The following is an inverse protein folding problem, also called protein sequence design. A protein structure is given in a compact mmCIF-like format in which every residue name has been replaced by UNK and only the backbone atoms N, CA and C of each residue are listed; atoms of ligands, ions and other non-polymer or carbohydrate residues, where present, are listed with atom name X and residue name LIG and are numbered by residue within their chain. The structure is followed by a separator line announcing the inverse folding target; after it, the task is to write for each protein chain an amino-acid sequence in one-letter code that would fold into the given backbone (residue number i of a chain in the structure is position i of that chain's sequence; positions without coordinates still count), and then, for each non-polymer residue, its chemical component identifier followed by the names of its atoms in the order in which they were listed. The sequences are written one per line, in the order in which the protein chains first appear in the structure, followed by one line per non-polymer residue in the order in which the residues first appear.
data_IF_620367684495
#
_entry.id   IF_620367684495
#
_cell.length_a   1.000
_cell.length_b   1.000
_cell.length_c   1.000
_cell.angle_alpha   90.00
_cell.angle_beta   90.00
_cell.angle_gamma   90.00
#
_symmetry.space_group_name_H-M   'P 1'
#
loop_
_entity.id
_entity.type
_entity.pdbx_description
1 polymer ?
#
# COMPACT_ATOMS: atom_id res chain seq x y z
N UNK A 1 20.96 -32.36 39.03
CA UNK A 1 19.25 -31.68 38.74
C UNK A 1 20.53 -30.23 38.45
N UNK A 2 21.04 -29.63 37.14
CA UNK A 2 21.30 -28.31 36.82
C UNK A 2 20.04 -27.62 36.30
N UNK A 3 19.41 -26.77 37.05
CA UNK A 3 18.46 -25.96 37.16
C UNK A 3 18.80 -25.04 35.41
N UNK A 4 18.31 -25.26 34.35
CA UNK A 4 18.18 -24.77 33.41
C UNK A 4 17.57 -23.54 33.75
N UNK A 5 18.37 -22.57 34.02
CA UNK A 5 18.06 -21.18 34.01
C UNK A 5 17.26 -20.59 32.67
N UNK A 6 16.50 -21.01 32.51
CA UNK A 6 15.43 -20.07 31.08
C UNK A 6 15.17 -18.81 31.59
N UNK A 7 16.59 -18.45 30.56
CA UNK A 7 16.53 -16.79 30.34
C UNK A 7 16.05 -16.11 29.82
N UNK A 8 15.35 -14.97 29.90
CA UNK A 8 14.26 -14.26 29.02
C UNK A 8 15.17 -14.29 27.48
N UNK A 9 14.62 -14.75 26.46
CA UNK A 9 15.54 -14.23 25.21
C UNK A 9 15.76 -13.59 24.74
N UNK A 10 17.30 -13.00 24.33
CA UNK A 10 17.25 -11.84 24.03
C UNK A 10 17.00 -11.44 22.55
N UNK A 11 17.36 -10.23 21.84
CA UNK A 11 16.86 -10.04 20.69
C UNK A 11 17.12 -10.77 19.61
N UNK A 12 18.89 -10.90 19.92
CA UNK A 12 19.06 -12.00 18.87
C UNK A 12 19.22 -13.26 18.74
N UNK A 13 18.42 -13.55 20.19
CA UNK A 13 17.62 -15.55 19.68
C UNK A 13 16.13 -15.21 19.27
N UNK A 14 15.74 -14.08 19.64
CA UNK A 14 14.02 -13.60 19.11
C UNK A 14 14.86 -13.54 17.54
N UNK A 15 15.54 -12.95 16.86
CA UNK A 15 15.69 -12.70 15.75
C UNK A 15 16.31 -14.21 14.88
N UNK A 16 17.07 -14.95 15.88
CA UNK A 16 17.50 -16.73 15.22
C UNK A 16 16.45 -17.00 15.02
N UNK A 17 15.76 -16.91 16.32
CA UNK A 17 14.18 -17.92 15.95
C UNK A 17 13.08 -17.78 14.55
N UNK A 18 13.46 -16.24 14.42
CA UNK A 18 12.25 -15.62 13.20
C UNK A 18 12.78 -16.26 12.17
N UNK A 19 13.96 -15.97 12.14
CA UNK A 19 14.45 -16.98 10.41
C UNK A 19 14.77 -17.95 10.77
N UNK A 20 14.44 -18.92 11.41
CA UNK A 20 14.72 -20.48 11.61
C UNK A 20 12.70 -20.78 11.81
N UNK A 21 11.96 -20.08 11.57
CA UNK A 21 10.67 -20.63 11.02
C UNK A 21 10.68 -21.38 9.72
N UNK A 22 9.98 -22.58 9.82
CA UNK A 22 9.77 -23.67 9.00
C UNK A 22 9.15 -23.37 8.17
N UNK A 23 8.07 -22.58 8.21
CA UNK A 23 7.30 -21.72 7.37
C UNK A 23 7.85 -20.95 6.22
N UNK A 24 8.80 -20.05 6.56
CA UNK A 24 9.55 -18.89 6.13
C UNK A 24 9.69 -19.12 4.69
N UNK A 25 10.33 -20.19 4.19
CA UNK A 25 10.88 -20.76 2.97
C UNK A 25 9.43 -20.53 2.45
N UNK A 26 8.67 -20.96 2.69
CA UNK A 26 7.03 -21.28 1.73
C UNK A 26 6.70 -19.99 1.53
N UNK A 27 6.91 -19.10 2.78
CA UNK A 27 6.09 -17.78 2.52
C UNK A 27 7.03 -16.87 1.29
N UNK A 28 8.36 -17.25 1.17
CA UNK A 28 8.82 -16.50 0.42
C UNK A 28 9.04 -17.02 -1.24
N UNK A 29 8.25 -17.86 -1.23
CA UNK A 29 7.97 -18.90 -2.91
C UNK A 29 6.71 -17.72 -2.86
N UNK A 30 5.40 -17.56 -1.94
CA UNK A 30 4.59 -17.20 -2.31
C UNK A 30 5.05 -15.70 -2.69
N UNK A 31 5.59 -14.52 -2.00
CA UNK A 31 5.85 -13.60 -2.21
C UNK A 31 6.88 -13.41 -3.41
N UNK A 32 7.57 -14.31 -3.62
CA UNK A 32 8.39 -14.22 -5.18
C UNK A 32 7.45 -14.61 -6.37
N UNK A 33 6.30 -15.79 -5.95
CA UNK A 33 4.92 -15.57 -7.07
C UNK A 33 4.67 -13.81 -7.33
N UNK A 34 4.31 -13.89 -6.40
CA UNK A 34 3.39 -12.14 -6.52
C UNK A 34 4.27 -11.19 -6.95
N UNK A 35 5.24 -11.28 -6.72
CA UNK A 35 5.74 -9.60 -7.40
C UNK A 35 6.45 -10.77 -9.15
N UNK A 36 6.11 -12.00 -9.16
CA UNK A 36 6.68 -12.30 -10.76
C UNK A 36 5.24 -12.02 -11.19
N UNK A 37 4.12 -12.43 -11.21
CA UNK A 37 2.93 -12.66 -11.69
C UNK A 37 2.47 -11.48 -11.64
N UNK A 38 3.04 -9.93 -10.79
CA UNK A 38 2.39 -8.95 -11.00
C UNK A 38 3.23 -7.99 -12.17
N UNK A 39 4.92 -8.23 -12.02
CA UNK A 39 5.51 -8.13 -13.20
C UNK A 39 4.90 -8.47 -14.56
N UNK A 40 4.42 -10.03 -14.79
CA UNK A 40 4.22 -10.49 -15.89
C UNK A 40 2.82 -9.60 -16.41
N UNK A 41 1.63 -9.57 -15.25
CA UNK A 41 0.70 -8.92 -15.30
C UNK A 41 0.74 -7.68 -15.73
N UNK A 42 1.81 -6.58 -15.27
CA UNK A 42 2.00 -5.20 -15.78
C UNK A 42 2.52 -5.15 -17.12
N UNK A 43 3.37 -5.67 -17.54
CA UNK A 43 4.08 -5.80 -19.09
C UNK A 43 3.41 -6.24 -19.58
N UNK A 44 2.47 -7.52 -19.47
CA UNK A 44 1.16 -7.92 -20.84
C UNK A 44 0.29 -6.14 -20.62
N UNK A 45 0.02 -5.92 -19.56
CA UNK A 45 -1.28 -4.56 -19.45
C UNK A 45 -0.23 -3.13 -20.40
N UNK A 46 0.97 -3.31 -20.75
CA UNK A 46 1.58 -2.38 -21.33
C UNK A 46 2.21 -1.32 -20.25
N UNK A 47 2.18 -1.27 -19.14
CA UNK A 47 2.88 -0.36 -17.97
C UNK A 47 4.40 -0.32 -18.18
N UNK A 48 4.58 0.98 -17.87
CA UNK A 48 6.46 0.72 -18.12
C UNK A 48 6.70 0.97 -16.54
N UNK A 49 7.52 -0.14 -16.45
CA UNK A 49 8.53 -0.02 -15.45
C UNK A 49 9.33 1.73 -14.99
N UNK A 50 8.89 1.85 -14.31
CA UNK A 50 10.00 2.88 -13.36
C UNK A 50 11.12 2.51 -12.16
N UNK A 51 12.35 2.59 -12.14
CA UNK A 51 13.10 2.91 -10.85
C UNK A 51 12.60 3.64 -9.43
N UNK A 52 12.69 2.57 -8.18
CA UNK A 52 12.21 3.19 -7.05
C UNK A 52 13.68 4.77 -6.75
N UNK A 53 12.43 5.46 -6.26
CA UNK A 53 13.38 6.98 -5.32
C UNK A 53 13.41 6.37 -4.02
N UNK A 54 14.54 6.23 -3.16
CA UNK A 54 14.68 6.10 -1.94
C UNK A 54 14.67 7.46 -1.08
N UNK A 55 15.12 8.58 -1.57
CA UNK A 55 15.16 9.64 -1.03
C UNK A 55 14.36 10.88 -1.90
N UNK A 56 13.65 11.48 -1.47
CA UNK A 56 13.02 12.54 -2.10
C UNK A 56 12.67 14.26 -1.02
N UNK A 57 13.04 15.04 -1.87
CA UNK A 57 12.18 16.32 -0.91
C UNK A 57 11.30 16.55 -0.45
N UNK A 58 10.23 15.49 -1.32
CA UNK A 58 8.52 15.43 -0.87
C UNK A 58 8.19 13.87 -0.99
N UNK A 59 7.42 13.58 -0.08
CA UNK A 59 6.50 12.37 0.01
C UNK A 59 5.56 12.30 0.55
N UNK A 60 4.66 11.54 0.50
CA UNK A 60 3.36 11.56 0.96
C UNK A 60 3.18 11.39 2.21
N UNK A 61 2.21 12.63 2.68
CA UNK A 61 2.31 13.18 3.71
C UNK A 61 1.77 12.31 4.75
N UNK A 62 0.92 11.69 3.97
CA UNK A 62 0.16 10.31 5.38
C UNK A 62 -1.17 11.56 5.74
N UNK A 63 -2.04 10.28 6.10
CA UNK A 63 -3.65 10.73 6.62
C UNK A 63 -3.04 10.74 8.38
N UNK A 64 -2.01 10.07 8.85
CA UNK A 64 -1.87 10.28 10.06
C UNK A 64 -0.46 10.81 10.30
N UNK A 65 -0.13 10.94 11.66
CA UNK A 65 1.30 10.99 12.17
C UNK A 65 2.29 9.79 11.94
N UNK A 66 3.82 10.17 11.58
CA UNK A 66 4.97 9.38 11.68
C UNK A 66 5.85 10.19 11.99
N UNK A 67 7.06 9.26 12.79
CA UNK A 67 8.11 9.67 12.93
C UNK A 67 8.76 10.26 11.45
N UNK A 68 9.61 11.36 11.47
CA UNK A 68 9.50 12.36 9.70
C UNK A 68 10.76 11.75 10.00
N UNK A 69 11.42 10.16 8.97
CA UNK A 69 12.82 10.39 8.78
C UNK A 69 13.50 10.76 7.55
N UNK A 70 13.88 11.86 8.17
CA UNK A 70 14.80 12.43 7.18
C UNK A 70 16.17 13.19 7.62
N UNK A 71 17.36 13.32 6.31
CA UNK A 71 18.22 13.44 6.65
C UNK A 71 18.90 14.64 5.28
N UNK A 72 19.97 15.14 5.87
CA UNK A 72 20.67 16.74 4.97
C UNK A 72 21.64 16.08 4.54
N UNK A 73 22.04 16.49 3.31
CA UNK A 73 22.81 16.03 2.63
C UNK A 73 22.96 17.13 0.82
N UNK A 74 24.15 17.36 0.99
CA UNK A 74 24.91 18.55 -0.08
C UNK A 74 23.66 19.72 0.30
N UNK A 75 23.54 20.25 1.57
CA UNK A 75 22.71 21.55 1.55
C UNK A 75 21.49 21.50 1.50
N UNK A 76 20.58 20.48 0.83
CA UNK A 76 19.10 19.51 0.80
C UNK A 76 18.49 19.01 1.63
N UNK A 77 17.47 19.35 2.04
CA UNK A 77 16.61 18.00 3.05
C UNK A 77 16.08 17.29 2.39
N UNK A 78 16.02 15.64 2.26
CA UNK A 78 15.77 14.47 2.27
C UNK A 78 15.16 13.96 3.00
N UNK A 79 13.70 12.95 2.62
CA UNK A 79 13.00 12.16 3.55
C UNK A 79 13.16 11.14 2.57
N UNK A 80 13.30 9.87 3.77
CA UNK A 80 12.85 8.74 3.15
C UNK A 80 11.31 8.68 2.66
N UNK A 81 11.31 7.88 1.56
CA UNK A 81 10.45 7.93 0.56
C UNK A 81 8.90 6.96 1.55
N UNK A 82 7.72 7.81 1.53
CA UNK A 82 6.54 7.23 2.41
C UNK A 82 5.93 6.39 1.06
N UNK A 83 5.67 7.15 0.32
CA UNK A 83 5.17 6.61 -1.04
C UNK A 83 5.38 7.72 -2.48
N UNK A 84 5.32 7.31 -3.49
CA UNK A 84 6.22 7.67 -4.83
C UNK A 84 5.20 8.16 -5.42
N UNK A 85 3.71 9.05 -4.83
CA UNK A 85 2.79 9.60 -4.98
C UNK A 85 2.62 10.77 -6.30
N UNK A 86 3.95 11.70 -5.80
CA UNK A 86 3.91 13.09 -6.89
C UNK A 86 5.06 12.52 -8.04
N UNK A 87 5.81 11.37 -7.23
CA UNK A 87 6.72 11.26 -8.77
C UNK A 87 6.22 10.24 -9.60
N UNK A 88 4.88 10.05 -9.27
CA UNK A 88 4.17 8.90 -10.39
C UNK A 88 3.18 9.84 -11.51
N UNK A 89 2.71 10.93 -10.72
CA UNK A 89 1.93 11.48 -11.14
C UNK A 89 2.49 12.61 -12.37
N UNK A 90 4.22 12.78 -11.77
CA UNK A 90 4.56 13.80 -12.56
C UNK A 90 5.10 13.19 -13.66
N UNK A 91 5.65 11.34 -13.27
CA UNK A 91 6.40 11.21 -14.52
C UNK A 91 5.17 10.95 -15.94
N UNK A 92 4.00 10.71 -15.86
CA UNK A 92 3.21 11.03 -16.58
C UNK A 92 3.20 12.38 -17.24
N UNK A 93 3.92 13.54 -17.16
CA UNK A 93 4.06 14.84 -17.82
C UNK A 93 4.55 14.17 -18.78
N UNK A 94 5.52 13.13 -19.19
CA UNK A 94 6.35 12.84 -20.48
C UNK A 94 4.80 12.34 -21.42
N UNK A 95 5.05 12.09 -22.90
CA UNK A 95 4.04 12.43 -23.84
C UNK A 95 3.79 10.91 -24.16
N UNK A 96 4.79 10.46 -23.88
CA UNK A 96 4.83 8.40 -25.03
C UNK A 96 4.69 7.61 -23.41
N UNK A 97 4.60 8.68 -22.30
CA UNK A 97 3.83 7.71 -21.03
C UNK A 97 2.78 7.73 -20.70
N UNK A 98 1.39 6.65 -20.49
CA UNK A 98 0.29 6.66 -20.14
C UNK A 98 0.27 5.71 -19.08
N UNK A 99 1.14 5.13 -19.11
CA UNK A 99 0.63 4.21 -17.84
C UNK A 99 2.45 3.61 -16.90
N UNK A 100 2.26 3.46 -15.51
CA UNK A 100 3.53 3.35 -15.13
C UNK A 100 3.62 2.69 -13.85
N UNK A 101 4.32 1.61 -13.81
CA UNK A 101 4.58 1.04 -12.51
C UNK A 101 5.82 0.81 -11.56
N UNK A 102 6.16 0.97 -10.66
CA UNK A 102 7.52 0.64 -9.46
C UNK A 102 6.95 -0.60 -8.72
N UNK A 103 7.61 -0.60 -8.22
CA UNK A 103 8.29 -1.83 -6.72
C UNK A 103 9.18 -0.62 -6.06
N UNK A 104 8.24 -0.06 -5.27
CA UNK A 104 8.66 0.81 -3.89
C UNK A 104 9.24 -0.02 -2.52
N UNK A 105 10.33 0.55 -2.27
CA UNK A 105 9.89 0.51 -0.75
C UNK A 105 10.29 1.60 -0.35
N UNK A 106 8.93 1.79 0.83
CA UNK A 106 8.61 2.80 1.70
C UNK A 106 8.92 3.04 3.25
N UNK A 107 9.40 3.87 3.45
CA UNK A 107 9.42 3.67 5.28
C UNK A 107 8.39 4.45 5.70
N UNK A 108 7.67 3.99 6.57
CA UNK A 108 6.95 4.67 7.36
C UNK A 108 7.20 4.77 8.77
N UNK A 109 8.07 5.71 10.06
CA UNK A 109 8.47 5.06 10.99
C UNK A 109 6.79 5.66 12.17
N UNK A 110 6.13 4.03 12.21
CA UNK A 110 4.76 4.37 12.87
C UNK A 110 5.12 4.59 14.65
N UNK A 111 3.88 5.25 15.07
CA UNK A 111 3.85 5.42 16.66
C UNK A 111 3.46 3.90 17.03
N UNK A 112 3.94 3.90 18.48
CA UNK A 112 3.73 2.98 19.19
C UNK A 112 2.31 2.44 19.13
N UNK A 113 1.36 2.86 19.00
CA UNK A 113 -0.08 2.56 18.24
C UNK A 113 -0.29 1.70 17.68
N UNK A 114 0.83 1.53 16.61
CA UNK A 114 0.65 0.68 15.50
C UNK A 114 1.35 -0.79 15.97
N UNK A 115 2.45 -0.83 16.70
CA UNK A 115 2.64 -1.89 17.34
C UNK A 115 2.12 -2.93 17.40
N UNK A 116 1.23 -3.19 18.27
CA UNK A 116 0.56 -4.66 18.18
C UNK A 116 -0.50 -4.74 17.08
N UNK A 117 -0.92 -4.02 15.88
CA UNK A 117 -1.91 -4.11 15.03
C UNK A 117 -1.87 -5.08 13.99
N UNK A 118 -0.55 -6.00 14.38
CA UNK A 118 -0.67 -7.13 13.31
C UNK A 118 -0.76 -6.47 12.02
N UNK A 119 -0.56 -5.38 11.00
CA UNK A 119 -0.88 -4.88 10.15
C UNK A 119 0.03 -3.45 9.37
N UNK A 120 1.12 -3.43 10.38
CA UNK A 120 2.17 -2.31 10.01
C UNK A 120 3.43 -3.00 10.05
N UNK A 121 4.20 -2.56 8.85
CA UNK A 121 5.76 -2.83 9.55
C UNK A 121 6.21 -0.89 9.33
N UNK A 122 7.22 -0.99 9.90
CA UNK A 122 8.06 0.57 9.44
C UNK A 122 8.70 0.32 8.29
N UNK A 123 9.34 -0.52 7.79
CA UNK A 123 9.61 -1.08 6.24
C UNK A 123 9.22 -1.72 5.57
N UNK A 124 8.38 -1.46 4.18
CA UNK A 124 7.51 -2.70 3.18
C UNK A 124 7.41 -2.18 1.87
N UNK A 125 7.46 -3.07 0.60
CA UNK A 125 7.13 -2.89 -0.12
C UNK A 125 5.55 -3.01 -1.00
N UNK A 126 5.52 -1.89 -1.55
CA UNK A 126 4.73 -1.46 -2.37
C UNK A 126 4.86 -1.56 -3.62
N UNK A 127 3.69 -1.96 -4.79
CA UNK A 127 3.78 -1.77 -5.93
C UNK A 127 2.95 -0.74 -6.13
N UNK A 128 3.12 0.15 -6.38
CA UNK A 128 2.57 1.11 -7.08
C UNK A 128 2.32 1.84 -8.67
N UNK A 129 1.29 1.98 -8.98
CA UNK A 129 1.03 2.28 -10.48
C UNK A 129 0.12 3.71 -10.83
N UNK A 130 0.01 3.89 -11.69
CA UNK A 130 -0.53 5.63 -12.18
C UNK A 130 -1.06 4.99 -13.50
N UNK A 131 -1.82 5.79 -13.99
CA UNK A 131 -2.96 5.68 -15.27
C UNK A 131 -2.56 7.13 -15.75
N UNK A 132 -2.71 7.61 -17.11
CA UNK A 132 -3.45 8.91 -17.73
C UNK A 132 -4.58 9.25 -18.09
N UNK A 133 -5.18 9.99 -17.67
CA UNK A 133 -6.46 10.25 -18.32
C UNK A 133 -7.53 9.23 -17.80
N UNK A 134 -7.21 8.38 -17.27
CA UNK A 134 -8.04 7.19 -16.64
C UNK A 134 -8.89 7.69 -15.13
N UNK A 135 -9.89 7.27 -14.74
CA UNK A 135 -10.56 7.59 -13.51
C UNK A 135 -10.63 6.56 -12.70
N UNK A 136 -10.98 6.73 -11.45
CA UNK A 136 -11.27 5.73 -10.09
C UNK A 136 -11.47 3.86 -10.98
N UNK A 137 -12.47 4.15 -11.89
CA UNK A 137 -13.75 2.58 -11.98
C UNK A 137 -12.31 1.97 -12.80
N UNK A 138 -11.85 2.39 -14.08
CA UNK A 138 -10.79 1.58 -14.72
C UNK A 138 -9.86 1.08 -13.41
N UNK A 139 -9.64 1.85 -13.16
CA UNK A 139 -8.25 1.43 -11.32
C UNK A 139 -8.87 0.22 -10.77
N UNK A 140 -9.86 0.13 -10.49
CA UNK A 140 -10.76 -0.85 -9.84
C UNK A 140 -10.98 -1.92 -10.56
N UNK A 141 -11.35 -1.87 -11.68
CA UNK A 141 -11.13 -2.98 -12.70
C UNK A 141 -9.92 -3.93 -13.22
N UNK A 142 -9.32 -2.76 -13.00
CA UNK A 142 -7.58 -3.28 -13.32
C UNK A 142 -6.76 -4.15 -12.43
N UNK A 143 -7.02 -3.74 -10.55
CA UNK A 143 -7.01 -4.56 -9.46
C UNK A 143 -8.13 -5.33 -9.59
N UNK A 144 -9.21 -5.33 -9.58
CA UNK A 144 -10.11 -6.74 -9.71
C UNK A 144 -8.77 -8.19 -10.85
N UNK A 145 -8.92 -7.60 -12.15
CA UNK A 145 -7.85 -8.51 -12.84
C UNK A 145 -6.56 -8.90 -12.41
N UNK A 146 -5.94 -8.23 -11.85
CA UNK A 146 -4.54 -8.40 -11.58
C UNK A 146 -4.56 -8.82 -10.15
N UNK A 147 -5.48 -9.24 -8.91
CA UNK A 147 -5.50 -10.38 -7.83
C UNK A 147 -6.23 -11.06 -8.67
N UNK A 148 -6.72 -11.27 -9.65
CA UNK A 148 -7.49 -12.68 -10.16
C UNK A 148 -6.37 -13.37 -10.88
N UNK A 149 -5.62 -12.44 -11.68
CA UNK A 149 -3.92 -12.78 -12.36
C UNK A 149 -2.98 -13.57 -11.47
N UNK A 150 -2.91 -12.77 -10.45
CA UNK A 150 -1.59 -13.41 -9.41
C UNK A 150 -2.26 -14.74 -8.42
N UNK A 151 -4.04 -14.67 -8.60
CA UNK A 151 -3.88 -15.88 -7.84
C UNK A 151 -4.19 -17.16 -8.72
N UNK A 152 -4.57 -16.90 -9.83
CA UNK A 152 -4.37 -18.12 -10.94
C UNK A 152 -3.24 -18.39 -11.11
N UNK A 153 -1.99 -17.80 -11.58
CA UNK A 153 -0.60 -17.97 -10.89
C UNK A 153 0.19 -18.69 -10.24
N UNK A 154 -0.12 -18.27 -8.90
CA UNK A 154 0.15 -18.52 -7.84
C UNK A 154 -0.43 -20.63 -7.77
N UNK A 155 -1.98 -20.43 -7.81
CA UNK A 155 -2.29 -21.69 -8.16
C UNK A 155 -2.05 -22.90 -9.14
N UNK A 156 -1.14 -22.43 -10.26
CA UNK A 156 -0.82 -23.19 -11.45
C UNK A 156 0.60 -23.21 -11.02
N UNK A 157 1.37 -22.48 -10.03
CA UNK A 157 2.74 -22.64 -9.66
C UNK A 157 3.34 -23.68 -8.45
N UNK A 158 2.67 -22.91 -7.38
CA UNK A 158 2.86 -23.18 -6.23
C UNK A 158 1.54 -23.97 -5.71
N UNK A 159 0.81 -24.73 -5.94
CA UNK A 159 -0.44 -25.63 -5.40
C UNK A 159 -0.03 -26.08 -4.57
N UNK A 160 0.59 -26.69 -4.33
CA UNK A 160 1.45 -27.74 -2.25
C UNK A 160 1.11 -26.58 -1.59
N UNK A 161 2.14 -25.63 -1.85
CA UNK A 161 2.67 -24.68 -0.70
C UNK A 161 1.09 -24.23 -0.34
N UNK A 162 0.50 -23.65 -1.66
CA UNK A 162 -0.73 -22.89 -0.84
C UNK A 162 -1.54 -23.98 -0.02
N UNK A 163 -1.44 -25.32 -0.25
CA UNK A 163 -2.34 -26.32 0.42
C UNK A 163 -1.63 -26.13 1.82
N UNK A 164 -0.39 -26.49 1.76
CA UNK A 164 -0.06 -26.89 3.04
C UNK A 164 -0.35 -25.20 4.27
N UNK A 165 -0.04 -24.19 3.46
CA UNK A 165 0.08 -23.07 3.80
C UNK A 165 -1.54 -22.21 4.32
N UNK A 166 -2.54 -22.36 3.20
CA UNK A 166 -3.99 -22.14 3.45
C UNK A 166 -4.94 -23.06 3.69
N UNK A 167 -4.53 -24.20 3.34
CA UNK A 167 -5.46 -25.47 3.14
C UNK A 167 -6.37 -25.97 2.08
N UNK A 168 -6.36 -24.56 1.47
CA UNK A 168 -7.34 -24.59 -0.32
C UNK A 168 -6.56 -23.43 -1.40
N UNK A 169 -6.51 -23.84 -2.59
CA UNK A 169 -6.43 -23.13 -3.40
C UNK A 169 -7.12 -21.50 -3.59
N UNK A 170 -6.04 -20.66 -4.28
CA UNK A 170 -7.08 -19.08 -4.12
C UNK A 170 -8.38 -19.04 -5.37
N UNK A 171 -9.13 -18.37 -4.25
CA UNK A 171 -10.27 -17.96 -5.19
C UNK A 171 -10.02 -17.21 -6.68
N UNK A 172 -11.56 -17.38 -7.52
CA UNK A 172 -11.67 -16.52 -8.23
C UNK A 172 -12.46 -15.59 -7.78
N UNK A 173 -12.69 -14.26 -7.99
CA UNK A 173 -13.24 -13.14 -7.54
C UNK A 173 -14.04 -12.70 -8.81
N UNK A 174 -15.11 -12.53 -9.01
CA UNK A 174 -15.81 -12.29 -9.83
C UNK A 174 -16.20 -10.44 -9.61
N UNK A 175 -17.49 -9.32 -9.87
CA UNK A 175 -17.16 -8.48 -9.26
C UNK A 175 -17.61 -7.99 -7.95
N UNK A 176 -16.69 -7.10 -7.52
CA UNK A 176 -16.33 -6.85 -6.14
C UNK A 176 -17.10 -6.09 -5.67
N UNK A 177 -18.24 -6.00 -4.26
CA UNK A 177 -18.82 -5.03 -3.83
C UNK A 177 -18.11 -4.17 -3.23
N UNK A 178 -19.19 -2.95 -3.61
CA UNK A 178 -18.91 -1.34 -3.39
C UNK A 178 -19.72 -0.72 -2.48
N UNK A 179 -18.62 -0.18 -0.68
CA UNK A 179 -18.97 0.12 0.11
C UNK A 179 -18.80 2.20 0.17
N UNK A 180 -19.24 2.60 0.44
CA UNK A 180 -19.14 3.81 0.48
C UNK A 180 -18.56 4.33 2.31
N UNK A 181 -17.49 4.80 2.60
CA UNK A 181 -16.83 4.99 4.05
C UNK A 181 -18.47 5.55 5.11
N UNK A 182 -18.51 6.40 4.65
CA UNK A 182 -19.77 7.42 5.39
C UNK A 182 -20.88 6.56 5.60
N UNK A 183 -21.63 5.68 4.74
CA UNK A 183 -22.76 4.57 5.43
C UNK A 183 -21.84 3.64 6.32
N UNK A 184 -20.91 3.21 5.62
CA UNK A 184 -20.62 1.81 7.20
C UNK A 184 -19.89 2.42 8.43
N UNK A 185 -19.28 3.39 8.23
CA UNK A 185 -19.23 4.22 9.79
C UNK A 185 -20.18 4.43 10.25
N UNK A 186 -21.47 5.46 9.44
CA UNK A 186 -22.82 5.04 10.29
C UNK A 186 -23.64 4.17 10.50
N UNK A 187 -22.65 3.00 10.55
CA UNK A 187 -23.50 1.73 10.54
C UNK A 187 -23.06 0.62 11.86
N UNK A 188 -21.85 0.52 11.94
CA UNK A 188 -20.67 0.02 12.19
C UNK A 188 -20.40 0.84 13.24
N UNK A 189 -19.82 1.73 13.04
CA UNK A 189 -18.89 2.77 14.15
C UNK A 189 -17.48 3.28 13.96
N UNK A 190 -16.51 3.17 14.11
CA UNK A 190 -15.46 3.57 14.13
C UNK A 190 -14.18 2.75 13.41
N UNK A 191 -14.89 1.29 13.89
CA UNK A 191 -13.99 0.09 13.46
C UNK A 191 -14.77 -0.84 12.52
N UNK A 192 -15.81 0.27 11.35
CA UNK A 192 -16.42 -0.53 10.86
C UNK A 192 -15.87 -1.20 9.24
N UNK A 193 -14.42 -0.74 8.61
CA UNK A 193 -13.59 -1.64 7.60
C UNK A 193 -13.17 -2.69 8.50
N UNK A 194 -13.16 -2.85 10.16
CA UNK A 194 -11.93 -4.12 10.29
C UNK A 194 -13.10 -5.22 10.45
N UNK A 195 -14.94 -4.60 10.91
CA UNK A 195 -15.90 -5.52 11.28
C UNK A 195 -16.10 -6.07 9.82
N UNK A 196 -16.63 -4.96 8.80
CA UNK A 196 -16.48 -5.04 7.58
C UNK A 196 -15.98 -6.35 7.03
N UNK A 197 -14.65 -6.40 7.14
CA UNK A 197 -13.59 -7.61 6.38
C UNK A 197 -13.72 -8.46 7.21
N UNK A 198 -14.22 -8.63 8.09
CA UNK A 198 -14.55 -9.53 8.98
C UNK A 198 -15.89 -10.55 8.50
N UNK A 199 -16.27 -9.73 8.72
CA UNK A 199 -18.04 -10.89 7.77
C UNK A 199 -17.88 -10.97 6.11
N UNK A 200 -16.95 -10.46 5.28
CA UNK A 200 -17.15 -10.36 4.27
C UNK A 200 -16.12 -11.89 3.72
N UNK A 201 -16.93 -12.32 2.76
CA UNK A 201 -15.63 -13.50 2.26
C UNK A 201 -15.18 -13.49 0.62
N UNK A 202 -15.30 -11.97 0.26
CA UNK A 202 -14.59 -11.95 -1.01
C UNK A 202 -14.15 -10.14 -0.82
N UNK A 203 -13.05 -10.20 -1.38
CA UNK A 203 -12.74 -9.03 -1.35
C UNK A 203 -13.61 -7.64 -1.60
N UNK A 204 -13.89 -6.23 -1.17
CA UNK A 204 -14.57 -5.01 -2.03
C UNK A 204 -14.00 -3.98 -1.63
N UNK A 205 -14.63 -2.90 -2.15
CA UNK A 205 -14.19 -1.43 -2.47
C UNK A 205 -14.98 -0.58 -1.71
N UNK A 206 -14.17 0.55 -0.73
CA UNK A 206 -14.65 1.10 -0.02
C UNK A 206 -14.24 2.24 -0.52
N UNK A 207 -14.58 3.50 -0.84
CA UNK A 207 -15.07 5.13 -1.46
C UNK A 207 -15.32 5.87 -0.55
N UNK A 208 -14.96 7.00 -1.05
CA UNK A 208 -15.09 8.43 -0.31
C UNK A 208 -14.30 8.54 0.75
N UNK A 209 -13.09 8.42 1.06
CA UNK A 209 -12.44 8.52 2.31
C UNK A 209 -12.07 9.90 2.45
N UNK A 210 -12.00 10.88 3.39
CA UNK A 210 -11.54 12.20 3.74
C UNK A 210 -10.40 12.05 4.28
N UNK A 211 -9.47 12.10 2.72
CA UNK A 211 -7.84 11.80 3.00
C UNK A 211 -7.25 12.81 2.83
N UNK A 212 -5.96 12.74 1.97
CA UNK A 212 -4.19 13.62 1.81
C UNK A 212 -5.12 14.70 0.62
N UNK A 213 -4.09 15.43 0.82
CA UNK A 213 -4.98 17.16 -0.22
C UNK A 213 -4.79 16.51 -1.72
N UNK A 214 -3.78 15.73 -2.16
CA UNK A 214 -3.99 15.23 -3.76
C UNK A 214 -5.24 14.24 -3.89
N UNK A 215 -6.01 13.41 -3.45
CA UNK A 215 -6.97 13.05 -3.78
C UNK A 215 -7.77 14.07 -4.66
N UNK A 216 -8.41 13.36 -5.45
CA UNK A 216 -9.35 14.21 -6.22
C UNK A 216 -10.95 14.90 -5.59
N UNK A 217 -11.33 15.83 -5.09
CA UNK A 217 -12.79 15.39 -4.82
C UNK A 217 -13.72 16.15 -5.98
N UNK A 218 -14.68 15.72 -6.11
CA UNK A 218 -16.09 16.10 -7.10
C UNK A 218 -16.32 17.28 -6.92
N UNK A 219 -16.07 17.89 -8.17
CA UNK A 219 -16.64 19.06 -8.82
C UNK A 219 -17.78 19.56 -8.52
N UNK A 220 -18.67 18.59 -9.00
CA UNK A 220 -20.36 18.47 -8.87
C UNK A 220 -20.77 17.94 -7.65
N UNK A 221 -19.79 17.69 -6.86
CA UNK A 221 -20.66 17.26 -5.43
C UNK A 221 -19.78 17.34 -4.34
N UNK A 222 -19.51 18.76 -3.64
CA UNK A 222 -18.41 18.97 -2.96
C UNK A 222 -18.36 17.77 -1.12
N UNK A 223 -17.62 17.17 -0.99
CA UNK A 223 -17.48 16.14 0.07
C UNK A 223 -17.29 14.81 -0.68
N UNK A 224 -17.47 14.80 -1.68
CA UNK A 224 -17.35 13.27 -2.39
C UNK A 224 -15.59 13.54 -2.74
N UNK A 225 -15.18 12.13 -2.46
CA UNK A 225 -13.58 12.44 -3.13
C UNK A 225 -13.41 10.81 -3.99
N UNK A 226 -12.97 10.99 -4.98
CA UNK A 226 -13.05 10.13 -6.06
C UNK A 226 -11.81 8.97 -5.74
N UNK A 227 -11.57 8.52 -4.36
CA UNK A 227 -10.79 7.81 -3.88
C UNK A 227 -11.49 5.96 -3.58
N UNK A 228 -10.16 5.38 -3.25
CA UNK A 228 -10.82 3.83 -3.19
C UNK A 228 -9.84 3.06 -2.27
N UNK A 229 -10.08 2.05 -1.60
CA UNK A 229 -9.59 0.80 -0.70
C UNK A 229 -9.82 -0.06 -1.55
N UNK A 230 -8.97 -1.41 -1.65
CA UNK A 230 -9.39 -2.73 -1.97
C UNK A 230 -9.42 -2.97 -0.15
N UNK A 231 -10.41 -3.61 0.25
CA UNK A 231 -10.34 -4.19 1.51
C UNK A 231 -10.11 -5.62 1.03
N UNK A 232 -8.97 -6.50 1.97
CA UNK A 232 -9.45 -8.12 1.83
C UNK A 232 -10.19 -8.43 2.82
N UNK A 233 -10.95 -10.04 2.63
CA UNK A 233 -11.78 -10.26 3.50
C UNK A 233 -11.30 -10.80 4.81
N UNK A 234 -12.00 -12.00 5.52
CA UNK A 234 -11.75 -12.43 6.15
C UNK A 234 -11.19 -11.97 7.34
N UNK A 235 -11.05 -10.72 7.63
CA UNK A 235 -10.56 -9.94 8.71
C UNK A 235 -9.24 -9.22 8.78
N UNK A 236 -8.45 -9.20 6.83
CA UNK A 236 -7.03 -9.14 6.61
C UNK A 236 -6.93 -7.38 6.40
N UNK A 237 -8.29 -6.94 5.97
CA UNK A 237 -8.46 -5.15 5.98
C UNK A 237 -7.52 -4.56 4.83
N UNK A 238 -7.99 -3.54 4.55
CA UNK A 238 -6.71 -2.85 3.65
C UNK A 238 -5.20 -3.37 2.76
N UNK A 239 -6.07 -3.76 1.60
CA UNK A 239 -4.61 -4.08 0.70
C UNK A 239 -4.38 -3.16 0.12
N UNK A 240 -5.08 -1.97 -0.70
CA UNK A 240 -4.56 -1.47 -1.97
C UNK A 240 -5.05 -0.45 -1.01
N UNK A 241 -4.37 1.28 -1.79
CA UNK A 241 -5.28 2.73 -1.23
C UNK A 241 -5.20 3.42 -2.42
N UNK A 242 -6.18 4.07 -3.35
CA UNK A 242 -5.76 4.65 -4.41
C UNK A 242 -6.71 5.64 -4.44
N UNK A 243 -6.74 7.02 -5.82
CA UNK A 243 -7.60 7.88 -6.09
C UNK A 243 -7.38 8.37 -7.40
N UNK A 244 -8.49 9.47 -8.14
CA UNK A 244 -7.97 10.12 -9.28
C UNK A 244 -7.52 11.46 -8.59
N UNK A 245 -6.48 11.55 -9.20
CA UNK A 245 -5.33 12.80 -8.38
C UNK A 245 -6.04 14.74 -8.62
N UNK A 246 -5.74 14.43 -8.02
CA UNK A 246 -6.20 16.47 -8.14
C UNK A 246 -5.32 16.97 -8.87
N UNK A 247 -5.38 17.67 -10.07
CA UNK A 247 -4.48 18.32 -11.12
C UNK A 247 -4.43 19.86 -11.19
N UNK A 248 -5.59 20.51 -10.59
CA UNK A 248 -6.08 21.92 -10.48
C UNK A 248 -4.95 22.56 -9.25
N UNK A 249 -4.59 23.46 -9.54
CA UNK A 249 -3.59 24.09 -8.20
C UNK A 249 -4.48 24.84 -7.24
N UNK A 250 -5.65 25.43 -7.33
CA UNK A 250 -6.45 26.27 -6.71
C UNK A 250 -7.36 25.07 -5.35
N UNK A 251 -7.28 23.86 -6.19
CA UNK A 251 -7.76 22.74 -5.52
C UNK A 251 -7.34 22.08 -4.24
N UNK A 252 -5.55 21.69 -4.96
CA UNK A 252 -4.75 21.62 -4.33
C UNK A 252 -4.56 22.50 -3.44
N UNK A 253 -4.53 23.41 -3.04
CA UNK A 253 -4.13 24.07 -2.17
C UNK A 253 -5.19 24.46 -1.33
N UNK A 254 -6.48 24.37 -1.97
CA UNK A 254 -7.67 24.67 -0.85
C UNK A 254 -8.01 22.81 -0.33
N UNK A 255 -7.10 22.31 -0.48
CA UNK A 255 -7.25 21.40 -0.13
C UNK A 255 -6.17 20.42 0.84
N UNK A 256 -5.04 21.70 0.90
CA UNK A 256 -3.70 21.37 1.57
C UNK A 256 -4.16 21.90 2.97
N UNK A 257 -4.66 23.40 3.02
CA UNK A 257 -4.95 24.15 3.93
C UNK A 257 -6.30 23.38 4.83
N UNK A 258 -7.53 22.79 4.23
CA UNK A 258 -8.56 22.12 4.95
C UNK A 258 -7.59 20.96 5.71
N UNK A 259 -6.30 19.93 5.48
CA UNK A 259 -5.83 19.27 5.92
C UNK A 259 -4.55 19.38 6.71
N UNK A 260 -4.47 21.10 6.58
CA UNK A 260 -3.12 21.65 7.59
C UNK A 260 -1.70 21.09 7.20
N UNK A 261 -1.53 21.23 5.79
CA UNK A 261 -0.29 20.68 5.07
C UNK A 261 0.44 21.90 4.59
N UNK A 262 2.06 22.15 4.92
CA UNK A 262 2.82 23.15 4.48
C UNK A 262 2.89 23.11 2.86
N UNK A 263 2.20 23.93 2.33
CA UNK A 263 2.61 24.45 0.70
C UNK A 263 4.44 25.00 0.76
N UNK A 264 5.03 25.23 1.64
CA UNK A 264 5.89 25.46 1.80
C UNK A 264 6.50 24.23 1.12
N UNK A 265 6.77 23.40 1.67
CA UNK A 265 7.04 21.54 1.35
C UNK A 265 7.14 21.72 -0.47
N UNK A 266 5.77 21.40 -0.48
CA UNK A 266 5.33 21.30 -1.93
C UNK A 266 5.46 22.17 -3.12
N UNK A 267 6.45 23.48 -2.95
CA UNK A 267 6.06 24.57 -3.59
C UNK A 267 6.44 24.39 -5.30
N UNK A 268 7.48 23.22 -4.90
CA UNK A 268 7.73 23.16 -6.75
C UNK A 268 6.85 21.77 -7.29
N UNK A 269 6.24 21.11 -6.55
CA UNK A 269 4.89 20.53 -7.24
C UNK A 269 3.44 21.70 -7.45
N UNK A 270 3.39 22.39 -6.55
CA UNK A 270 2.75 23.30 -7.09
C UNK A 270 2.71 24.60 -8.26
N UNK A 271 3.79 24.89 -8.32
CA UNK A 271 4.31 25.38 -9.66
C UNK A 271 4.13 24.63 -10.78
N UNK A 272 4.23 23.20 -10.43
CA UNK A 272 3.74 22.64 -12.05
C UNK A 272 2.17 22.84 -12.17
N UNK A 273 1.54 22.36 -10.84
CA UNK A 273 0.29 22.33 -11.14
C UNK A 273 -0.04 23.78 -11.43
N UNK A 274 0.45 24.53 -11.27
CA UNK A 274 0.13 26.59 -11.46
C UNK A 274 0.24 26.63 -13.18
N UNK A 275 1.18 26.03 -13.52
CA UNK A 275 1.69 26.18 -15.11
C UNK A 275 0.33 25.27 -16.02
N UNK A 276 -0.74 24.22 -15.44
CA UNK A 276 -1.73 23.88 -15.76
C UNK A 276 -0.63 22.27 -16.27
N UNK A 277 0.41 21.82 -15.55
CA UNK A 277 1.37 20.80 -15.73
C UNK A 277 0.83 19.45 -15.63
N UNK A 278 0.37 19.40 -14.69
CA UNK A 278 -0.19 18.02 -14.04
C UNK A 278 -1.18 17.50 -14.49
N UNK A 279 -0.98 16.17 -15.22
CA UNK A 279 -2.03 15.31 -15.55
C UNK A 279 -3.18 14.38 -14.92
N UNK A 280 -4.42 15.40 -15.82
CA UNK A 280 -5.37 13.91 -14.89
C UNK A 280 -4.88 12.58 -15.00
N UNK A 281 -5.24 12.16 -13.48
CA UNK A 281 -4.82 10.38 -13.33
C UNK A 281 -5.44 9.99 -12.38
N UNK A 282 -5.35 8.23 -12.44
CA UNK A 282 -5.90 7.45 -11.46
C UNK A 282 -4.99 6.57 -11.52
N UNK A 283 -4.74 6.49 -10.55
CA UNK A 283 -3.77 5.18 -9.68
C UNK A 283 -3.92 4.79 -8.17
N UNK A 284 -3.12 3.74 -7.79
CA UNK A 284 -2.74 3.23 -6.51
C UNK A 284 -1.42 2.68 -6.10
N UNK A 285 -1.48 2.30 -5.01
CA UNK A 285 -0.45 1.07 -4.50
C UNK A 285 -0.79 0.28 -3.49
N UNK A 286 -0.46 -1.41 -4.02
CA UNK A 286 -0.49 -2.14 -2.38
C UNK A 286 0.86 -3.21 -1.85
N UNK A 287 0.22 -3.31 -0.98
CA UNK A 287 1.42 -4.20 -0.11
C UNK A 287 1.65 -5.13 -0.25
N UNK A 288 2.69 -5.82 -0.90
CA UNK A 288 2.97 -6.86 -1.40
C UNK A 288 3.17 -8.12 -0.08
N UNK A 289 3.67 -7.08 1.19
CA UNK A 289 3.75 -7.89 2.26
C UNK A 289 2.29 -8.70 3.37
N UNK A 290 1.49 -7.30 2.76
CA UNK A 290 -0.68 -7.32 3.04
C UNK A 290 -0.94 -8.70 1.97
N UNK A 291 -1.05 -8.92 1.02
CA UNK A 291 -1.27 -9.46 0.67
C UNK A 291 -0.06 -10.89 0.34
N UNK A 292 0.52 -10.61 0.71
CA UNK A 292 1.43 -12.26 0.77
C UNK A 292 0.84 -12.71 2.32
N UNK A 293 0.05 -11.98 3.63
CA UNK A 293 0.07 -12.27 4.49
C UNK A 293 -1.73 -12.45 4.16
N UNK A 294 -2.34 -12.18 3.65
CA UNK A 294 -4.03 -12.91 3.26
C UNK A 294 -3.38 -14.08 2.81
N UNK A 295 -2.64 -14.04 1.57
CA UNK A 295 -2.20 -15.64 0.73
C UNK A 295 -2.10 -16.28 1.90
N UNK A 296 -1.24 -16.53 2.80
CA UNK A 296 -0.56 -17.54 3.39
C UNK A 296 -1.55 -17.69 4.57
N UNK A 297 -2.60 -17.12 4.73
CA UNK A 297 -3.88 -16.78 6.03
C UNK A 297 -2.74 -16.56 7.51
N UNK A 298 -1.57 -15.36 7.28
CA UNK A 298 -0.50 -15.12 8.26
C UNK A 298 -1.36 -14.18 9.16
N UNK A 299 -1.44 -14.36 10.54
CA UNK A 299 -1.93 -13.50 11.75
C UNK A 299 -1.10 -11.92 11.64
N UNK A 300 -0.20 -11.98 11.43
CA UNK A 300 0.84 -10.69 11.78
C UNK A 300 1.53 -10.62 10.43
N UNK A 301 1.58 -9.25 9.97
CA UNK A 301 2.38 -9.09 8.68
C UNK A 301 3.68 -9.51 9.27
N UNK A 302 4.03 -9.39 9.93
CA UNK A 302 5.95 -9.33 10.14
C UNK A 302 6.14 -10.99 9.92
N UNK A 303 5.12 -12.11 10.04
CA UNK A 303 5.59 -13.19 9.96
C UNK A 303 5.45 -13.35 8.39
N UNK A 304 5.53 -12.56 7.29
CA UNK A 304 5.87 -12.64 5.98
C UNK A 304 7.91 -11.95 5.70
N UNK A 305 8.12 -11.40 6.88
CA UNK A 305 9.56 -11.06 6.69
C UNK A 305 10.50 -11.92 6.94
N UNK A 306 11.69 -11.48 6.10
CA UNK A 306 12.47 -12.69 6.79
C UNK A 306 13.61 -11.45 8.14
N UNK A 307 13.51 -10.53 7.78
CA UNK A 307 14.08 -9.83 9.18
C UNK A 307 12.84 -8.78 9.62
N UNK A 308 12.70 -8.88 11.20
CA UNK A 308 11.38 -8.13 11.42
C UNK A 308 11.30 -6.70 11.22
N UNK A 309 10.27 -6.13 10.28
CA UNK A 309 10.28 -4.74 10.07
C UNK A 309 8.86 -4.56 11.30
N UNK A 310 8.73 -5.09 12.37
CA UNK A 310 7.45 -4.50 13.06
C UNK A 310 7.81 -3.65 14.00
N UNK A 311 7.06 -2.54 13.97
CA UNK A 311 7.54 -1.16 14.62
C UNK A 311 7.97 -1.84 16.34
N UNK A 312 8.65 -0.75 16.92
CA UNK A 312 9.31 -1.06 18.08
C UNK A 312 10.13 -2.44 18.14
N UNK A 313 9.97 -3.69 17.58
CA UNK A 313 10.53 -4.87 17.77
C UNK A 313 12.11 -4.54 17.28
N UNK A 314 13.29 -5.03 18.57
CA UNK A 314 14.83 -4.46 18.06
C UNK A 314 15.05 -5.42 16.94
N UNK A 315 15.55 -4.22 15.94
CA UNK A 315 16.36 -4.46 15.04
C UNK A 315 18.01 -4.65 15.05
N UNK A 316 18.28 -6.10 14.85
CA UNK A 316 20.04 -6.43 15.31
C UNK A 316 20.92 -6.33 13.56
N UNK A 317 19.71 -7.07 12.72
CA UNK A 317 20.50 -6.73 11.56
C UNK A 317 19.44 -5.92 10.66
#
# INVERSE_FOLDING_TARGET
MEQQTTGTPTALDATLSHLSRTVLPKVLQVQQGIIRATHEFMFKKGLTQLMPLMLSPITDPLNHGVVDATIQYAGQHWSLTKSMIFHKQLALLHEDLDSIYIISPNVRLEFADRADTGRHLFEFTQIDFEFKGKDRFFVMEFMEELVNFVFARLNSEIPEVLLELRGELLPQYEQWPVFRTEKLEASLGPDYEHLQSKEATTPFWLQNHRREFYDKEDPKKPGTYLNYDMIWPEGYGEGLSGAERENEYNQIRKRMEDVGTDENIFRHYLEVAKEGGLPKSAGGGFGVERMTRFICRLKDVDEVTVFSRKPFTPAIF
#
